data_IF_753951809628
#
_entry.id   IF_753951809628
#
_cell.length_a   1.000
_cell.length_b   1.000
_cell.length_c   1.000
_cell.angle_alpha   90.00
_cell.angle_beta   90.00
_cell.angle_gamma   90.00
#
_symmetry.space_group_name_H-M   'P 1'
#
loop_
_entity.id
_entity.type
_entity.pdbx_description
1 polymer ?
#
# COMPACT_ATOMS: atom_id res chain seq x y z
N UNK A 1 7.08 9.33 18.34
CA UNK A 1 8.88 9.68 18.23
C UNK A 1 9.61 7.97 18.19
N UNK A 2 9.79 8.05 19.84
CA UNK A 2 10.35 6.71 20.10
C UNK A 2 9.56 5.58 19.53
N UNK A 3 8.35 4.77 20.15
CA UNK A 3 8.49 3.96 19.78
C UNK A 3 7.83 3.72 18.13
N UNK A 4 8.32 4.58 17.39
CA UNK A 4 8.11 4.12 15.75
C UNK A 4 9.67 4.03 15.44
N UNK A 5 10.84 4.62 16.16
CA UNK A 5 11.74 3.81 16.31
C UNK A 5 12.26 2.29 16.38
N UNK A 6 11.52 2.18 17.60
CA UNK A 6 11.24 0.84 18.33
C UNK A 6 10.48 -0.31 17.39
N UNK A 7 9.72 -0.03 17.16
CA UNK A 7 8.63 -0.46 15.72
C UNK A 7 9.98 -1.38 14.25
N UNK A 8 10.83 -0.01 13.97
CA UNK A 8 11.53 -0.57 12.98
C UNK A 8 12.57 -1.29 13.71
N UNK A 9 13.38 -1.25 15.08
CA UNK A 9 13.86 -2.04 15.09
C UNK A 9 14.21 -3.54 15.69
N UNK A 10 12.95 -3.73 16.21
CA UNK A 10 12.14 -4.92 15.85
C UNK A 10 11.82 -5.91 14.49
N UNK A 11 11.07 -5.04 13.87
CA UNK A 11 11.29 -5.48 12.49
C UNK A 11 12.81 -5.79 11.93
N UNK A 12 13.54 -5.06 11.86
CA UNK A 12 15.31 -5.61 11.44
C UNK A 12 15.27 -6.90 12.45
N UNK A 13 15.38 -6.91 13.62
CA UNK A 13 15.57 -8.04 14.41
C UNK A 13 14.88 -9.48 13.86
N UNK A 14 13.68 -8.82 13.87
CA UNK A 14 13.20 -10.45 13.34
C UNK A 14 13.57 -11.01 11.35
N UNK A 15 14.25 -9.65 10.89
CA UNK A 15 14.34 -10.03 9.68
C UNK A 15 15.87 -10.65 9.92
N UNK A 16 16.74 -10.07 10.53
CA UNK A 16 17.80 -10.98 10.69
C UNK A 16 17.34 -12.26 11.48
N UNK A 17 16.68 -12.27 12.35
CA UNK A 17 16.27 -13.78 12.71
C UNK A 17 15.91 -14.73 11.89
N UNK A 18 15.15 -14.44 10.70
CA UNK A 18 14.60 -15.02 9.66
C UNK A 18 15.98 -15.17 8.53
N UNK A 19 16.61 -14.61 8.45
CA UNK A 19 17.74 -14.50 7.59
C UNK A 19 18.86 -15.33 8.11
N UNK A 20 19.15 -15.66 9.56
CA UNK A 20 20.43 -16.33 9.94
C UNK A 20 19.87 -17.59 10.09
N UNK A 21 18.10 -18.13 10.26
CA UNK A 21 17.37 -19.18 9.79
C UNK A 21 17.94 -19.83 8.59
N UNK A 22 18.03 -18.96 7.04
CA UNK A 22 18.12 -19.21 6.10
C UNK A 22 16.44 -18.81 5.46
N UNK A 23 15.76 -18.55 6.33
CA UNK A 23 14.25 -18.71 5.57
C UNK A 23 13.62 -17.81 4.46
N UNK A 24 14.94 -17.73 3.99
CA UNK A 24 14.47 -16.53 2.90
C UNK A 24 15.07 -17.21 1.53
N UNK A 25 15.59 -18.62 1.36
CA UNK A 25 16.46 -19.63 0.45
C UNK A 25 15.43 -20.38 0.42
N UNK A 26 14.95 -20.43 -0.53
CA UNK A 26 13.73 -21.66 -1.50
C UNK A 26 14.32 -23.15 -0.90
N UNK A 27 15.89 -23.23 -1.18
CA UNK A 27 16.33 -24.46 -0.91
C UNK A 27 16.21 -25.00 0.72
N UNK A 28 15.76 -23.86 1.91
CA UNK A 28 15.98 -24.23 3.65
C UNK A 28 14.46 -25.40 3.61
N UNK A 29 13.55 -24.89 2.73
CA UNK A 29 12.27 -25.27 2.38
C UNK A 29 12.49 -26.91 2.23
N UNK A 30 13.23 -27.47 1.51
CA UNK A 30 13.38 -28.46 1.47
C UNK A 30 14.05 -29.77 2.39
N UNK A 31 14.98 -29.02 3.23
CA UNK A 31 15.45 -29.68 4.69
C UNK A 31 14.26 -30.17 5.93
N UNK A 32 13.12 -28.96 5.33
CA UNK A 32 12.14 -29.16 6.63
C UNK A 32 11.40 -30.67 7.22
N UNK A 33 11.33 -31.19 8.21
CA UNK A 33 11.21 -32.41 8.54
C UNK A 33 9.50 -32.16 9.01
N UNK A 34 8.86 -31.38 9.61
CA UNK A 34 7.81 -30.84 9.58
C UNK A 34 7.06 -29.90 8.62
N UNK A 35 6.20 -30.61 7.66
CA UNK A 35 5.64 -29.91 6.62
C UNK A 35 4.77 -28.97 7.39
N UNK A 36 4.08 -28.83 8.56
CA UNK A 36 3.56 -27.43 8.98
C UNK A 36 4.50 -26.61 9.37
N UNK A 37 5.07 -26.51 10.35
CA UNK A 37 6.55 -25.40 10.40
C UNK A 37 7.22 -25.21 9.21
N UNK A 38 7.26 -25.83 8.05
CA UNK A 38 7.57 -25.19 6.98
C UNK A 38 6.56 -24.35 6.21
N UNK A 39 5.27 -24.40 6.41
CA UNK A 39 4.22 -23.38 5.90
C UNK A 39 4.27 -22.26 6.54
N UNK A 40 4.47 -22.22 8.18
CA UNK A 40 4.10 -21.05 8.34
C UNK A 40 5.53 -20.53 8.27
N UNK A 41 6.87 -21.23 8.21
CA UNK A 41 7.90 -19.97 8.15
C UNK A 41 8.02 -19.12 6.71
N UNK A 42 7.14 -20.10 5.46
CA UNK A 42 6.99 -19.16 4.02
C UNK A 42 6.21 -17.91 4.32
N UNK A 43 5.55 -18.13 5.18
CA UNK A 43 3.97 -17.29 5.73
C UNK A 43 4.62 -16.34 6.23
N UNK A 44 5.84 -16.53 7.17
CA UNK A 44 6.58 -15.40 8.57
C UNK A 44 6.84 -14.70 7.18
N UNK A 45 7.45 -15.31 5.78
CA UNK A 45 8.64 -14.36 5.40
C UNK A 45 8.28 -13.35 4.78
N UNK A 46 6.76 -13.75 3.93
CA UNK A 46 5.92 -13.17 2.89
C UNK A 46 5.06 -11.72 3.82
N UNK A 47 4.86 -12.24 5.36
CA UNK A 47 4.40 -11.19 5.94
C UNK A 47 5.27 -9.86 6.46
N UNK A 48 6.75 -10.76 6.58
CA UNK A 48 7.53 -9.54 7.19
C UNK A 48 8.48 -9.19 5.52
N UNK A 49 8.20 -9.72 4.09
CA UNK A 49 8.37 -8.92 3.45
C UNK A 49 7.20 -7.69 2.95
N UNK A 50 5.79 -7.83 3.17
CA UNK A 50 4.83 -6.54 3.26
C UNK A 50 5.14 -5.66 4.26
N UNK A 51 5.56 -6.10 5.31
CA UNK A 51 5.46 -5.19 6.77
C UNK A 51 7.19 -4.09 6.32
N UNK A 52 8.08 -4.81 5.65
CA UNK A 52 8.94 -4.45 5.37
C UNK A 52 8.98 -2.86 4.76
N UNK A 53 8.49 -3.08 3.17
CA UNK A 53 8.35 -2.69 2.31
C UNK A 53 7.16 -1.29 2.65
N UNK A 54 6.07 -1.64 3.55
CA UNK A 54 5.26 -0.63 3.77
C UNK A 54 5.80 0.39 4.79
N UNK A 55 6.52 -0.12 5.53
CA UNK A 55 7.73 0.46 6.55
C UNK A 55 8.20 1.31 5.97
N UNK A 56 9.23 0.69 5.04
CA UNK A 56 10.06 1.87 4.13
C UNK A 56 9.61 2.90 3.51
N UNK A 57 7.97 2.21 2.57
CA UNK A 57 7.74 3.90 2.07
C UNK A 57 6.93 4.38 3.12
N UNK A 58 6.50 4.12 4.34
CA UNK A 58 6.16 5.53 5.19
C UNK A 58 7.21 6.51 5.80
N UNK A 59 7.98 5.55 6.24
CA UNK A 59 9.37 5.86 7.32
C UNK A 59 10.86 6.43 6.52
N UNK A 60 10.69 6.65 5.27
CA UNK A 60 11.98 6.73 4.09
C UNK A 60 12.34 5.64 4.66
N UNK A 61 12.98 4.34 5.00
CA UNK A 61 13.22 3.70 5.07
C UNK A 61 14.40 2.47 4.42
N UNK A 62 15.27 2.15 4.16
CA UNK A 62 16.10 1.21 3.59
C UNK A 62 15.12 -0.28 3.54
N UNK A 63 15.38 -1.46 2.19
CA UNK A 63 14.52 -2.73 2.40
C UNK A 63 15.61 -3.77 2.50
N UNK A 64 15.47 -4.35 2.85
CA UNK A 64 16.30 -5.87 2.28
C UNK A 64 15.71 -7.34 1.79
N UNK A 65 14.95 -7.42 2.04
CA UNK A 65 13.79 -8.45 1.82
C UNK A 65 13.75 -8.73 0.28
N UNK A 66 14.27 -9.80 -0.52
CA UNK A 66 14.22 -9.66 -1.66
C UNK A 66 13.35 -10.65 -2.23
N UNK A 67 12.24 -10.30 -2.92
CA UNK A 67 11.44 -11.47 -3.20
C UNK A 67 12.05 -13.11 -3.78
N UNK A 68 12.35 -14.00 -3.27
CA UNK A 68 13.29 -15.38 -3.69
C UNK A 68 12.38 -16.43 -3.44
N UNK A 69 11.26 -16.48 -2.43
CA UNK A 69 10.58 -17.55 -2.43
C UNK A 69 9.48 -17.32 -3.34
N UNK A 70 8.51 -18.62 -3.33
CA UNK A 70 7.57 -19.23 -3.96
C UNK A 70 6.21 -18.28 -3.28
N UNK A 71 5.40 -17.87 -3.64
CA UNK A 71 4.23 -18.19 -3.01
C UNK A 71 3.16 -19.14 -1.84
N UNK A 72 3.06 -18.56 -0.77
CA UNK A 72 2.31 -19.88 -0.07
C UNK A 72 1.07 -20.73 -1.12
N UNK A 73 1.66 -22.23 -0.90
CA UNK A 73 1.11 -22.61 -1.30
C UNK A 73 -0.89 -22.58 -0.62
N UNK A 74 -1.72 -22.79 -1.52
CA UNK A 74 -3.30 -22.62 -1.31
C UNK A 74 -3.70 -23.77 -1.70
N UNK A 75 -3.93 -24.38 -0.17
CA UNK A 75 -5.14 -25.84 -0.52
C UNK A 75 -6.26 -25.09 -0.16
N UNK A 76 -7.38 -25.71 -1.33
CA UNK A 76 -8.48 -25.13 -1.38
C UNK A 76 -9.55 -26.15 -0.91
N UNK A 77 -9.18 -27.15 0.24
CA UNK A 77 -9.74 -27.92 1.35
C UNK A 77 -9.42 -27.45 2.38
N UNK A 78 -8.58 -26.71 2.87
CA UNK A 78 -7.90 -26.08 3.88
C UNK A 78 -9.03 -25.09 4.71
N UNK A 79 -9.14 -24.69 5.90
CA UNK A 79 -9.75 -23.51 6.39
C UNK A 79 -9.06 -22.20 5.53
N UNK A 80 -7.85 -22.26 6.04
CA UNK A 80 -6.54 -20.99 6.06
C UNK A 80 -7.47 -20.42 4.42
N UNK A 81 -7.95 -21.13 3.57
CA UNK A 81 -7.47 -20.68 1.62
C UNK A 81 -8.14 -19.39 1.87
N UNK A 82 -9.38 -19.08 1.91
CA UNK A 82 -9.63 -17.77 2.01
C UNK A 82 -9.11 -16.53 2.29
N UNK A 83 -8.44 -16.74 3.50
CA UNK A 83 -7.00 -16.05 4.39
C UNK A 83 -6.13 -15.98 3.56
N UNK A 84 -5.56 -16.97 2.61
CA UNK A 84 -4.35 -16.80 1.89
C UNK A 84 -4.68 -16.36 0.52
N UNK A 85 -6.04 -16.35 -0.37
CA UNK A 85 -6.02 -15.91 -0.83
C UNK A 85 -6.14 -14.04 -1.10
N UNK A 86 -6.46 -13.65 -0.09
CA UNK A 86 -5.95 -11.82 0.19
C UNK A 86 -5.00 -11.69 0.55
N UNK A 87 -4.21 -12.98 1.37
CA UNK A 87 -2.88 -12.47 1.69
C UNK A 87 -1.89 -12.27 0.38
N UNK A 88 -2.35 -13.43 -0.66
CA UNK A 88 -1.39 -13.32 -2.16
C UNK A 88 -1.89 -12.01 -2.75
N UNK A 89 -2.96 -11.52 -2.75
CA UNK A 89 -3.60 -10.50 -3.32
C UNK A 89 -2.81 -8.92 -2.54
N UNK A 90 -2.39 -9.09 -1.33
CA UNK A 90 -1.50 -7.92 -0.89
C UNK A 90 -0.11 -8.13 -0.88
N UNK A 91 0.38 -9.22 -1.30
CA UNK A 91 1.71 -9.81 -1.30
C UNK A 91 1.86 -8.87 -3.15
N UNK A 92 1.38 -9.16 -4.24
CA UNK A 92 1.09 -8.89 -5.05
C UNK A 92 0.72 -7.46 -5.47
N UNK A 93 0.10 -6.44 -4.47
CA UNK A 93 0.09 -5.41 -4.55
C UNK A 93 1.89 -4.59 -4.06
N UNK A 94 2.53 -5.26 -3.22
CA UNK A 94 3.84 -5.11 -2.70
C UNK A 94 4.97 -5.10 -3.16
N UNK A 95 4.67 -6.38 -4.06
CA UNK A 95 5.73 -6.75 -4.95
C UNK A 95 6.73 -5.77 -5.97
N UNK A 96 5.79 -4.69 -6.47
CA UNK A 96 6.40 -3.77 -7.29
C UNK A 96 7.33 -2.76 -7.31
N UNK A 97 7.11 -2.79 -5.21
CA UNK A 97 8.01 -1.95 -4.62
C UNK A 97 9.31 -2.14 -4.09
N UNK A 98 10.37 -2.99 -4.68
CA UNK A 98 11.58 -3.25 -4.87
C UNK A 98 12.48 -2.29 -4.24
N UNK A 99 13.84 -2.89 -3.96
CA UNK A 99 15.05 -1.87 -3.38
C UNK A 99 15.46 -0.94 -4.84
N UNK A 100 14.89 -0.68 -5.73
CA UNK A 100 15.16 0.02 -6.78
C UNK A 100 14.06 1.16 -6.73
N UNK A 101 13.18 0.46 -6.50
CA UNK A 101 11.98 1.93 -6.28
C UNK A 101 12.31 2.03 -4.50
N UNK A 102 12.37 1.63 -3.44
CA UNK A 102 12.77 2.09 -2.51
C UNK A 102 13.90 3.21 -2.72
N UNK A 103 14.74 3.02 -3.29
CA UNK A 103 15.99 3.90 -3.06
C UNK A 103 15.94 4.75 -4.14
N UNK A 104 15.05 5.39 -4.85
CA UNK A 104 14.28 6.11 -5.60
C UNK A 104 13.62 7.05 -4.69
N UNK A 105 12.77 6.33 -4.33
CA UNK A 105 11.81 7.27 -3.08
C UNK A 105 12.54 7.53 -1.99
N UNK A 106 13.58 7.12 -1.55
CA UNK A 106 14.24 7.78 -0.36
C UNK A 106 15.18 8.56 -0.59
N UNK A 107 15.77 8.76 -1.97
CA UNK A 107 16.63 9.44 -2.16
C UNK A 107 16.13 10.68 -2.91
N UNK A 108 14.88 10.86 -3.56
CA UNK A 108 14.47 11.46 -4.51
C UNK A 108 15.12 12.17 -5.50
N UNK A 109 15.52 10.84 -6.65
CA UNK A 109 16.37 11.07 -7.54
C UNK A 109 15.78 12.25 -8.20
N UNK A 110 16.84 12.92 -9.52
CA UNK A 110 16.02 13.44 -10.54
C UNK A 110 15.66 12.52 -11.40
N UNK A 111 14.77 13.29 -12.35
CA UNK A 111 13.63 12.04 -13.48
C UNK A 111 14.70 11.94 -14.26
N UNK A 112 14.52 10.24 -14.65
CA UNK A 112 14.99 9.90 -15.99
C UNK A 112 14.13 9.99 -17.11
N UNK A 113 14.53 9.67 -18.26
CA UNK A 113 13.73 9.65 -19.49
C UNK A 113 12.87 8.37 -19.29
N UNK A 114 13.04 7.45 -18.55
CA UNK A 114 12.49 6.28 -18.54
C UNK A 114 11.33 6.13 -17.58
N UNK A 115 11.41 6.98 -16.49
CA UNK A 115 10.42 7.38 -15.19
C UNK A 115 9.16 7.53 -15.75
N UNK A 116 8.75 8.26 -16.50
CA UNK A 116 7.18 8.32 -16.88
C UNK A 116 6.49 7.10 -17.41
N UNK A 117 7.11 6.77 -18.29
CA UNK A 117 6.62 4.97 -18.77
C UNK A 117 6.55 4.37 -17.14
N UNK A 118 7.62 4.15 -16.53
CA UNK A 118 7.81 3.40 -15.91
C UNK A 118 6.31 3.33 -14.86
N UNK A 119 6.67 4.55 -14.22
CA UNK A 119 5.61 4.98 -13.33
C UNK A 119 3.84 4.99 -13.61
N UNK A 120 4.04 5.42 -14.98
CA UNK A 120 3.22 5.11 -15.18
C UNK A 120 1.97 4.24 -15.57
N UNK A 121 3.49 2.92 -15.67
CA UNK A 121 3.02 1.66 -16.28
C UNK A 121 2.50 1.17 -14.46
N UNK A 122 3.09 1.53 -13.18
CA UNK A 122 3.13 1.00 -12.53
C UNK A 122 2.07 1.77 -11.86
N UNK A 123 1.48 3.00 -12.30
CA UNK A 123 0.23 3.03 -11.84
C UNK A 123 -0.91 2.86 -12.28
N UNK A 124 -1.01 2.47 -13.84
CA UNK A 124 -1.79 1.01 -13.86
C UNK A 124 -2.27 -0.32 -13.70
N UNK A 125 -0.84 -0.75 -13.62
CA UNK A 125 -0.70 -2.36 -12.27
C UNK A 125 -1.73 -2.13 -11.08
N UNK A 126 -1.08 -0.80 -10.42
CA UNK A 126 -2.16 -0.55 -9.30
C UNK A 126 -3.74 -0.46 -9.77
N UNK A 127 -3.94 0.20 -10.61
CA UNK A 127 -5.21 0.71 -11.01
C UNK A 127 -6.25 -0.64 -11.48
N UNK A 128 -5.44 -1.89 -11.74
CA UNK A 128 -6.13 -2.60 -12.59
C UNK A 128 -5.86 -4.06 -11.89
N UNK A 129 -5.66 -3.94 -10.27
CA UNK A 129 -4.97 -5.22 -9.58
C UNK A 129 -7.05 -5.26 -8.84
N UNK A 130 -6.41 -6.48 -8.28
CA UNK A 130 -7.45 -7.16 -7.43
C UNK A 130 -8.91 -7.04 -8.06
N UNK A 131 -8.82 -7.91 -9.21
CA UNK A 131 -10.08 -7.92 -10.13
C UNK A 131 -11.84 -8.81 -9.21
N UNK A 132 -10.83 -9.57 -8.72
CA UNK A 132 -11.98 -10.65 -7.95
C UNK A 132 -12.18 -10.29 -6.17
N UNK A 133 -12.45 -9.32 -5.55
CA UNK A 133 -12.32 -8.56 -3.95
C UNK A 133 -14.00 -9.01 -3.95
N UNK A 134 -14.75 -9.97 -4.87
CA UNK A 134 -16.27 -10.27 -4.31
C UNK A 134 -15.70 -11.70 -3.51
N UNK A 135 -14.65 -12.29 -3.63
CA UNK A 135 -14.49 -13.44 -3.20
C UNK A 135 -13.64 -13.28 -1.60
N UNK A 136 -13.56 -12.05 -0.92
CA UNK A 136 -12.27 -11.71 -0.09
C UNK A 136 -13.56 -11.54 0.97
N UNK A 137 -13.11 -11.93 2.26
CA UNK A 137 -14.02 -11.42 3.09
C UNK A 137 -14.02 -9.94 3.57
N UNK A 138 -14.74 -9.10 4.20
CA UNK A 138 -14.99 -7.82 4.06
C UNK A 138 -13.49 -6.89 4.65
N UNK A 139 -12.96 -7.59 6.10
CA UNK A 139 -11.52 -7.49 6.36
C UNK A 139 -10.57 -7.75 5.78
N UNK A 140 -10.42 -8.36 4.97
CA UNK A 140 -9.28 -8.35 3.45
C UNK A 140 -9.78 -7.68 2.54
N UNK A 141 -11.04 -6.86 2.20
CA UNK A 141 -11.47 -6.06 1.01
C UNK A 141 -11.11 -4.59 1.32
N UNK A 142 -11.54 -4.27 3.13
CA UNK A 142 -10.97 -3.26 3.41
C UNK A 142 -9.14 -3.23 3.39
N UNK A 143 -8.33 -4.05 3.81
CA UNK A 143 -6.60 -3.68 3.91
C UNK A 143 -6.43 -3.63 2.46
N UNK A 144 -6.64 -4.41 1.50
CA UNK A 144 -6.67 -4.73 -0.13
C UNK A 144 -6.85 -3.10 -0.32
N UNK A 145 -8.25 -2.66 -0.27
CA UNK A 145 -8.30 -1.62 -1.12
C UNK A 145 -7.91 -0.49 -0.34
N UNK A 146 -7.88 -0.03 0.86
CA UNK A 146 -6.87 0.87 1.45
C UNK A 146 -5.60 0.89 1.08
N UNK A 147 -4.64 -0.34 0.77
CA UNK A 147 -3.17 -0.88 0.81
C UNK A 147 -3.66 0.02 -0.56
N UNK A 148 -4.10 -0.28 -2.08
CA UNK A 148 -4.16 0.01 -2.83
C UNK A 148 -4.15 1.46 -3.36
N UNK A 149 -4.83 1.63 -2.78
CA UNK A 149 -5.52 3.54 -2.49
C UNK A 149 -3.95 4.36 -2.36
N UNK A 150 -3.37 4.03 -0.81
CA UNK A 150 -2.08 4.43 -0.32
C UNK A 150 -1.03 4.32 -1.47
N UNK A 151 -0.84 3.08 -1.61
CA UNK A 151 0.20 2.85 -2.87
C UNK A 151 0.47 3.58 -4.31
N UNK A 152 -1.21 3.97 -4.53
CA UNK A 152 -1.57 4.55 -5.56
C UNK A 152 -0.77 6.29 -5.12
N UNK A 153 -1.62 6.59 -4.48
CA UNK A 153 -0.27 8.09 -3.37
C UNK A 153 0.85 8.00 -3.38
N UNK A 154 1.30 7.04 -3.14
CA UNK A 154 3.20 7.00 -2.55
C UNK A 154 4.02 7.03 -4.23
N UNK A 155 3.19 6.34 -5.28
CA UNK A 155 3.80 6.42 -6.70
C UNK A 155 3.39 7.87 -7.29
N UNK A 156 2.06 8.42 -6.56
CA UNK A 156 1.96 9.82 -7.31
C UNK A 156 2.66 10.69 -6.80
N UNK A 157 3.14 10.55 -5.58
CA UNK A 157 3.93 11.30 -4.68
C UNK A 157 5.71 11.34 -5.37
N UNK A 158 5.94 10.17 -6.06
CA UNK A 158 7.36 10.39 -6.69
C UNK A 158 6.88 10.80 -7.87
N UNK A 159 5.82 10.38 -8.67
CA UNK A 159 5.98 11.61 -9.53
C UNK A 159 5.95 12.73 -9.95
N UNK A 160 5.45 13.29 -8.40
CA UNK A 160 5.65 14.83 -8.07
C UNK A 160 7.05 15.43 -8.13
N UNK A 161 7.88 14.61 -6.83
CA UNK A 161 8.89 14.85 -6.82
C UNK A 161 10.12 14.98 -8.05
N UNK A 162 9.29 13.94 -8.88
CA UNK A 162 10.24 14.45 -10.28
C UNK A 162 9.64 14.60 -11.43
N UNK A 163 8.55 15.97 -11.12
CA UNK A 163 8.18 16.96 -11.91
C UNK A 163 7.56 16.43 -13.38
N UNK A 164 6.97 15.16 -13.31
CA UNK A 164 6.31 14.90 -15.07
C UNK A 164 5.27 13.91 -14.45
N UNK A 165 4.63 14.91 -13.96
CA UNK A 165 2.65 15.27 -13.55
C UNK A 165 2.77 15.50 -14.70
N UNK A 166 0.90 15.64 -15.04
CA UNK A 166 0.76 16.78 -15.95
C UNK A 166 -0.71 17.31 -15.39
N UNK A 167 -1.36 18.45 -16.17
CA UNK A 167 -2.63 19.34 -15.38
C UNK A 167 -3.74 18.42 -15.82
N UNK A 168 -3.91 17.17 -16.28
CA UNK A 168 -4.79 16.49 -16.82
C UNK A 168 -6.02 16.44 -15.72
N UNK A 169 -7.41 16.14 -16.71
CA UNK A 169 -7.96 15.79 -15.26
C UNK A 169 -7.54 14.83 -14.30
N UNK A 170 -8.82 14.60 -13.33
CA UNK A 170 -7.80 13.85 -12.14
C UNK A 170 -8.12 12.48 -12.09
N UNK A 171 -8.96 11.79 -13.19
CA UNK A 171 -8.88 10.50 -13.72
C UNK A 171 -7.65 9.95 -14.15
N UNK A 172 -6.91 10.69 -14.76
CA UNK A 172 -5.58 10.36 -15.14
C UNK A 172 -4.78 10.05 -13.68
N UNK A 173 -4.20 8.65 -13.63
CA UNK A 173 -2.74 8.54 -12.71
C UNK A 173 -1.40 9.37 -12.90
N UNK A 174 -1.56 10.02 -13.77
CA UNK A 174 -0.39 10.86 -14.25
C UNK A 174 -0.95 12.22 -13.99
N UNK A 175 -1.98 12.37 -13.64
CA UNK A 175 -2.15 13.56 -13.52
C UNK A 175 -1.88 14.51 -11.94
N UNK A 176 -1.53 15.88 -12.03
CA UNK A 176 -1.63 16.50 -10.34
C UNK A 176 -2.81 16.40 -9.94
N UNK A 177 -3.84 16.34 -10.17
CA UNK A 177 -4.98 16.07 -9.77
C UNK A 177 -5.36 14.99 -9.26
N UNK A 178 -4.84 13.66 -9.24
CA UNK A 178 -4.73 12.61 -9.02
C UNK A 178 -5.40 12.22 -7.89
N UNK A 179 -4.42 12.88 -6.30
CA UNK A 179 -4.51 12.75 -5.12
C UNK A 179 -6.50 12.68 -4.76
N UNK A 180 -7.36 14.23 -5.88
CA UNK A 180 -8.64 14.19 -5.55
C UNK A 180 -9.79 13.02 -5.75
N UNK A 181 -9.07 11.89 -7.22
CA UNK A 181 -9.30 11.08 -7.08
C UNK A 181 -9.44 9.58 -6.31
N UNK A 182 -8.39 9.45 -5.85
CA UNK A 182 -7.38 8.48 -4.58
C UNK A 182 -8.54 9.09 -3.09
N UNK A 183 -8.57 10.02 -3.14
CA UNK A 183 -9.51 10.19 -1.96
C UNK A 183 -11.02 10.16 -2.29
N UNK A 184 -11.88 10.28 -3.33
CA UNK A 184 -12.94 9.99 -3.16
C UNK A 184 -13.12 8.36 -3.38
N UNK A 185 -12.21 7.62 -3.75
CA UNK A 185 -12.19 6.17 -4.09
C UNK A 185 -12.42 5.78 -2.34
N UNK A 186 -11.01 6.22 -1.29
CA UNK A 186 -11.47 6.05 -0.26
C UNK A 186 -12.62 6.10 0.76
N UNK A 187 -13.25 7.23 0.43
CA UNK A 187 -15.10 7.56 0.70
C UNK A 187 -15.60 6.85 0.01
N UNK A 188 -15.69 6.63 -0.74
CA UNK A 188 -17.18 5.21 -1.46
C UNK A 188 -16.55 4.05 -0.67
N UNK A 189 -15.10 3.38 -0.86
CA UNK A 189 -14.83 2.36 0.03
C UNK A 189 -15.12 2.29 1.23
N UNK A 190 -14.86 3.44 2.03
CA UNK A 190 -15.33 3.58 3.48
C UNK A 190 -17.25 2.82 3.27
N UNK A 191 -18.09 3.98 2.34
CA UNK A 191 -19.79 3.74 2.55
C UNK A 191 -19.97 2.37 1.88
N UNK A 192 -18.57 1.51 1.10
CA UNK A 192 -18.86 0.18 0.86
C UNK A 192 -19.12 -0.72 1.84
N UNK A 193 -17.69 -0.51 2.65
CA UNK A 193 -17.43 -1.82 3.71
C UNK A 193 -17.14 -1.82 4.69
N UNK A 194 -17.83 -2.27 5.92
CA UNK A 194 -18.58 -1.87 7.39
C UNK A 194 -17.15 -1.22 8.12
N UNK A 195 -17.44 -0.49 9.09
CA UNK A 195 -16.64 0.15 10.01
C UNK A 195 -15.57 -1.38 10.81
N UNK A 196 -16.48 -1.75 11.30
CA UNK A 196 -15.73 -3.18 11.80
C UNK A 196 -15.03 -3.70 11.33
N UNK A 197 -14.95 -4.07 9.71
CA UNK A 197 -13.41 -4.46 9.21
C UNK A 197 -12.61 -3.22 9.25
N UNK A 198 -12.79 -1.82 8.87
CA UNK A 198 -11.56 -1.16 9.20
C UNK A 198 -10.67 -1.12 10.15
N UNK A 199 -11.77 -1.26 11.86
CA UNK A 199 -11.56 -1.51 12.90
C UNK A 199 -10.37 -2.94 12.76
N UNK A 200 -10.89 -4.06 12.49
CA UNK A 200 -10.08 -5.16 12.86
C UNK A 200 -8.61 -5.46 12.15
N UNK A 201 -8.27 -4.21 11.00
CA UNK A 201 -7.32 -3.89 10.67
C UNK A 201 -6.17 -3.35 11.49
N UNK A 202 -6.87 -2.57 12.31
CA UNK A 202 -6.15 -1.76 13.52
C UNK A 202 -5.62 -0.12 12.90
N UNK A 203 -4.19 0.40 13.53
CA UNK A 203 -4.16 1.49 13.28
C UNK A 203 -3.17 1.55 11.40
N UNK A 204 -2.91 0.58 11.23
CA UNK A 204 -2.15 0.63 9.88
C UNK A 204 -2.63 1.35 8.58
N UNK A 205 -4.37 1.07 8.77
CA UNK A 205 -5.06 1.27 8.00
C UNK A 205 -5.67 3.12 7.93
N UNK A 206 -5.65 3.03 9.39
CA UNK A 206 -5.35 4.53 9.89
C UNK A 206 -4.62 5.14 9.53
N UNK A 207 -2.91 5.15 9.26
CA UNK A 207 -2.06 5.65 8.80
C UNK A 207 -1.66 5.65 7.20
N UNK A 208 -2.36 4.98 6.72
CA UNK A 208 -2.80 4.71 5.33
C UNK A 208 -3.31 5.82 4.45
N UNK A 209 -4.61 5.97 5.70
CA UNK A 209 -6.26 6.79 4.75
C UNK A 209 -5.69 8.34 5.38
N UNK A 210 -4.76 8.72 6.56
CA UNK A 210 -3.57 9.89 6.94
C UNK A 210 -2.93 10.48 5.88
N UNK A 211 -2.23 9.25 5.52
CA UNK A 211 -1.19 9.67 4.14
C UNK A 211 -2.08 10.36 3.07
N UNK A 212 -3.34 9.78 2.55
CA UNK A 212 -4.03 10.06 1.11
C UNK A 212 -4.49 11.45 1.87
N UNK A 213 -4.87 11.72 2.83
CA UNK A 213 -5.30 12.81 2.98
C UNK A 213 -4.70 14.05 3.43
N UNK A 214 -3.58 13.81 3.73
CA UNK A 214 -1.91 14.88 3.78
C UNK A 214 -1.70 14.96 1.92
N UNK A 215 -1.56 14.14 1.28
CA UNK A 215 -1.89 14.47 0.07
C UNK A 215 -2.39 15.10 -0.76
N UNK A 216 -4.19 15.17 -0.50
CA UNK A 216 -4.97 15.57 -0.77
C UNK A 216 -4.82 17.46 -0.20
N UNK A 217 -4.83 17.27 0.76
CA UNK A 217 -4.27 18.80 1.68
C UNK A 217 -2.98 19.36 1.11
N UNK A 218 -2.06 18.76 0.20
CA UNK A 218 -1.02 19.63 -0.50
C UNK A 218 -1.20 19.72 -1.85
N UNK A 219 -2.22 19.10 -2.13
CA UNK A 219 -2.61 19.24 -3.94
C UNK A 219 -3.37 20.55 -3.63
N UNK A 220 -4.46 20.81 -2.25
CA UNK A 220 -5.19 21.97 -2.41
C UNK A 220 -4.45 23.61 -2.08
N UNK A 221 -3.32 23.31 -1.37
CA UNK A 221 -2.42 24.33 -1.33
C UNK A 221 -1.43 24.86 -2.57
N UNK A 222 -1.16 23.56 -3.32
CA UNK A 222 -0.49 24.01 -5.08
C UNK A 222 -1.62 24.44 -5.95
N UNK A 223 -3.09 24.20 -5.78
CA UNK A 223 -3.66 24.65 -6.85
C UNK A 223 -4.96 26.07 -5.74
N UNK A 224 -4.35 27.03 -6.56
CA UNK A 224 -5.29 27.99 -6.40
C UNK A 224 -6.54 28.10 -6.24
N UNK A 225 -7.24 28.73 -5.30
CA UNK A 225 -8.77 28.57 -5.30
C UNK A 225 -9.50 28.79 -6.77
N UNK A 226 -8.96 29.77 -7.83
CA UNK A 226 -9.37 30.11 -8.84
C UNK A 226 -10.11 29.17 -9.80
N UNK A 227 -10.59 28.18 -9.70
CA UNK A 227 -10.76 26.72 -10.07
C UNK A 227 -12.11 26.08 -9.29
N UNK A 228 -12.65 26.81 -8.48
CA UNK A 228 -13.74 26.58 -8.09
C UNK A 228 -14.71 27.41 -9.24
N UNK A 229 -15.24 26.56 -10.38
CA UNK A 229 -16.45 26.39 -10.59
C UNK A 229 -16.89 25.31 -11.70
N UNK A 230 -16.95 23.96 -11.55
CA UNK A 230 -17.99 23.21 -11.71
C UNK A 230 -18.85 22.81 -11.24
N UNK A 231 -20.20 23.37 -10.59
CA UNK A 231 -21.46 22.80 -9.96
C UNK A 231 -21.89 21.21 -10.05
N UNK A 232 -21.14 20.42 -10.08
CA UNK A 232 -21.27 18.98 -10.40
C UNK A 232 -20.47 18.18 -9.63
N UNK A 233 -19.26 18.52 -9.03
CA UNK A 233 -18.63 17.47 -8.84
C UNK A 233 -18.18 18.14 -7.26
N UNK A 234 -18.37 16.97 -6.29
CA UNK A 234 -17.92 17.11 -5.01
C UNK A 234 -16.52 17.48 -4.53
N UNK A 235 -16.46 18.85 -3.99
CA UNK A 235 -15.31 19.51 -3.77
C UNK A 235 -14.22 18.41 -2.91
N UNK A 236 -12.87 18.93 -3.38
CA UNK A 236 -11.48 18.24 -2.61
C UNK A 236 -11.76 18.82 -1.52
N UNK A 237 -12.43 19.96 -1.08
CA UNK A 237 -12.49 20.25 0.63
C UNK A 237 -13.56 19.76 1.11
N UNK A 238 -14.80 19.08 0.43
CA UNK A 238 -15.95 18.32 0.88
C UNK A 238 -15.30 16.97 1.00
N UNK A 239 -14.32 16.28 0.03
CA UNK A 239 -13.80 14.99 -0.06
C UNK A 239 -12.81 15.04 1.53
N UNK A 240 -12.17 15.85 1.21
CA UNK A 240 -11.33 16.37 2.87
C UNK A 240 -11.89 15.79 4.33
N UNK A 241 -13.09 16.70 4.12
CA UNK A 241 -14.05 16.61 5.36
C UNK A 241 -14.52 15.47 5.51
N UNK A 242 -15.44 14.75 4.35
CA UNK A 242 -15.39 13.32 4.77
C UNK A 242 -14.38 12.54 5.26
N UNK A 243 -12.53 12.54 4.70
CA UNK A 243 -11.94 11.50 5.14
C UNK A 243 -11.82 11.86 6.82
N UNK A 244 -11.57 13.49 7.09
CA UNK A 244 -11.66 13.74 8.75
C UNK A 244 -12.60 13.40 9.55
N UNK A 245 -13.89 13.00 8.92
CA UNK A 245 -15.73 13.02 9.80
C UNK A 245 -15.26 11.47 10.49
N UNK A 246 -14.95 10.68 9.58
CA UNK A 246 -14.53 9.15 9.51
C UNK A 246 -14.08 8.89 11.33
N UNK A 247 -12.79 9.40 11.39
CA UNK A 247 -12.25 9.27 12.68
C UNK A 247 -12.79 9.78 14.01
N UNK A 248 -13.46 11.22 13.74
CA UNK A 248 -14.08 11.95 14.90
C UNK A 248 -15.29 11.55 15.53
N UNK A 249 -16.23 10.30 14.70
CA UNK A 249 -17.85 10.54 15.64
C UNK A 249 -17.62 9.20 17.03
N UNK A 250 -16.54 9.20 16.69
CA UNK A 250 -16.47 8.04 18.22
C UNK A 250 -15.22 8.30 18.93
N UNK A 251 -15.02 9.40 20.00
CA UNK A 251 -14.72 9.54 21.29
C UNK A 251 -16.03 9.20 22.02
#
# INVERSE_FOLDING_TARGET
MDKDNQAWYYLQEAITMLQTLRLHEEVTYDEFLDPILSIYARRTFWVLFITERAYGLQRNRPIRLQETLELPAIDPLSQDADILLGFHDLISLFRPFDSDFITNWNQMTPSTPTDSAQLSHLQRLLKYSLPNLSNHSQVQQADLLISRQWLKTVVWKLCASKQILSTASSDNAMSLHYPASIARDIVLISQLVPTQAFEANGIGILEKVFDVGCSLADLMLLVRPDFQASAMDVGAIDTLVEMWVFPTEYR
#
